data_IF_898618908369
#
_entry.id   IF_898618908369
#
_cell.length_a   1.000
_cell.length_b   1.000
_cell.length_c   1.000
_cell.angle_alpha   90.00
_cell.angle_beta   90.00
_cell.angle_gamma   90.00
#
_symmetry.space_group_name_H-M   'P 1'
#
loop_
_entity.id
_entity.type
_entity.pdbx_description
1 polymer ?
#
# COMPACT_ATOMS: atom_id res chain seq x y z
N UNK A 1 11.64 2.04 -9.21
CA UNK A 1 11.76 2.59 -7.75
C UNK A 1 11.31 3.61 -8.18
N UNK A 2 10.55 4.62 -6.94
CA UNK A 2 10.65 5.86 -6.39
C UNK A 2 11.66 6.55 -5.29
N UNK A 3 12.35 7.20 -5.74
CA UNK A 3 13.44 8.39 -4.66
C UNK A 3 12.72 9.45 -4.24
N UNK A 4 12.50 9.95 -3.06
CA UNK A 4 12.11 10.68 -2.39
C UNK A 4 13.25 11.35 -1.93
N UNK A 5 12.99 12.77 -1.80
CA UNK A 5 14.20 14.05 -1.18
C UNK A 5 13.43 14.04 0.84
N UNK A 6 14.67 13.90 1.17
CA UNK A 6 14.25 14.17 2.61
C UNK A 6 13.38 15.29 3.27
N UNK A 7 12.49 14.79 3.18
CA UNK A 7 11.49 15.62 4.10
C UNK A 7 9.92 15.10 4.17
N UNK A 8 8.74 15.36 3.94
CA UNK A 8 7.32 14.90 3.99
C UNK A 8 7.12 14.62 2.71
N UNK A 9 7.01 12.86 2.46
CA UNK A 9 6.59 12.35 1.62
C UNK A 9 5.41 13.16 0.76
N UNK A 10 3.90 13.57 1.82
CA UNK A 10 2.96 13.70 1.13
C UNK A 10 2.26 12.48 0.44
N UNK A 11 1.99 11.40 1.29
CA UNK A 11 1.33 10.13 0.99
C UNK A 11 0.70 9.79 2.68
N UNK A 12 -0.76 9.08 3.00
CA UNK A 12 -0.98 8.39 3.71
C UNK A 12 -0.56 6.95 3.42
N UNK A 13 -0.53 6.22 3.97
CA UNK A 13 0.27 4.46 3.90
C UNK A 13 -0.87 3.71 5.00
N UNK A 14 -1.73 3.08 4.59
CA UNK A 14 -2.75 2.31 5.63
C UNK A 14 -2.64 0.76 5.47
N UNK A 15 -1.46 0.45 6.24
CA UNK A 15 -0.62 -1.18 6.48
C UNK A 15 0.54 -1.21 5.42
N UNK A 16 0.55 -1.59 4.43
CA UNK A 16 1.92 -1.43 3.17
C UNK A 16 1.29 -1.07 2.03
N UNK A 17 -0.24 -0.09 2.01
CA UNK A 17 -0.79 0.40 0.75
C UNK A 17 -0.79 1.89 0.55
N UNK A 18 -0.63 2.69 0.26
CA UNK A 18 -0.66 4.09 -0.72
C UNK A 18 -2.21 4.20 -0.50
N UNK A 19 -2.87 5.19 0.65
CA UNK A 19 -4.39 4.96 1.27
C UNK A 19 -4.86 6.04 0.33
N UNK A 20 -4.00 7.50 0.59
CA UNK A 20 -4.16 9.20 0.00
C UNK A 20 -2.67 9.47 -0.29
N UNK A 21 -3.04 10.29 -1.43
CA UNK A 21 -1.71 11.03 -1.69
C UNK A 21 -2.19 12.69 -1.60
N UNK A 22 -1.35 13.38 -1.01
CA UNK A 22 -1.37 14.76 -0.97
C UNK A 22 -1.02 15.46 -2.30
N UNK A 23 -2.32 16.80 -3.05
CA UNK A 23 -1.93 17.20 -3.51
C UNK A 23 -0.42 18.33 -3.67
N UNK A 24 0.34 18.32 -4.47
CA UNK A 24 1.73 19.15 -4.34
C UNK A 24 2.41 18.57 -3.60
N UNK A 25 2.39 17.03 -3.02
CA UNK A 25 3.29 16.86 -2.03
C UNK A 25 4.43 15.94 -3.18
N UNK A 26 5.69 15.63 -2.50
CA UNK A 26 6.69 14.66 -3.14
C UNK A 26 5.90 13.73 -4.25
N UNK A 27 4.79 12.74 -2.89
CA UNK A 27 4.28 11.59 -3.72
C UNK A 27 3.54 11.65 -5.15
N UNK A 28 2.90 13.08 -5.08
CA UNK A 28 1.98 13.69 -6.48
C UNK A 28 3.13 14.09 -7.23
N UNK A 29 3.96 14.59 -7.19
CA UNK A 29 5.22 15.09 -7.95
C UNK A 29 5.69 13.36 -8.70
N UNK A 30 6.07 13.00 -8.00
CA UNK A 30 6.48 11.34 -8.11
C UNK A 30 5.38 10.34 -8.81
N UNK A 31 4.19 10.84 -9.07
CA UNK A 31 3.28 10.33 -9.68
C UNK A 31 2.70 9.12 -9.09
N UNK A 32 3.06 8.92 -7.89
CA UNK A 32 2.75 8.01 -6.39
C UNK A 32 0.94 8.08 -6.98
N UNK A 33 0.61 6.85 -6.99
CA UNK A 33 -0.81 6.51 -6.96
C UNK A 33 -1.31 5.63 -5.85
N UNK A 34 -2.59 6.30 -5.27
CA UNK A 34 -3.71 5.33 -4.52
C UNK A 34 -3.74 4.03 -4.81
N UNK A 35 -3.51 3.25 -3.88
CA UNK A 35 -3.32 1.77 -4.29
C UNK A 35 -2.60 0.89 -4.50
N UNK A 36 -1.14 1.72 -4.21
CA UNK A 36 0.22 1.16 -4.49
C UNK A 36 0.53 0.30 -3.30
N UNK A 37 1.27 -0.37 -3.37
CA UNK A 37 1.82 -1.31 -2.10
C UNK A 37 2.99 -1.23 -2.29
N UNK A 38 3.44 -0.84 -1.15
CA UNK A 38 4.63 -0.69 -0.78
C UNK A 38 5.83 -1.94 -0.46
N UNK A 39 6.72 -2.63 -1.30
CA UNK A 39 7.80 -4.54 -1.34
C UNK A 39 9.12 -3.95 -0.66
N UNK A 40 9.71 -2.89 -0.72
CA UNK A 40 10.89 -2.11 -0.23
C UNK A 40 10.72 -1.20 0.20
N UNK A 41 11.94 -0.58 0.99
CA UNK A 41 12.16 0.52 1.83
C UNK A 41 14.05 0.73 1.84
N UNK A 42 14.90 1.26 0.59
CA UNK A 42 15.83 1.29 0.69
C UNK A 42 16.42 0.44 0.19
N UNK A 43 15.93 -0.67 -0.46
CA UNK A 43 16.57 -2.39 -0.48
C UNK A 43 15.65 -3.40 -0.06
N UNK A 44 15.47 -2.96 1.27
CA UNK A 44 15.16 -3.74 2.33
C UNK A 44 13.62 -4.05 2.37
N UNK A 45 13.32 -5.59 2.68
CA UNK A 45 12.00 -5.43 2.21
C UNK A 45 10.89 -4.89 3.26
N UNK A 46 10.15 -4.49 2.90
CA UNK A 46 8.91 -3.54 3.84
C UNK A 46 8.22 -4.55 4.35
N UNK A 47 7.86 -4.17 5.44
CA UNK A 47 6.69 -5.26 6.41
C UNK A 47 5.43 -4.85 6.10
N UNK A 48 4.23 -5.92 6.02
CA UNK A 48 3.02 -5.34 5.70
C UNK A 48 2.42 -4.64 6.76
N UNK A 49 2.88 -3.65 7.38
CA UNK A 49 2.51 -3.05 8.56
C UNK A 49 2.84 -1.47 8.45
N UNK A 50 1.98 -0.63 8.71
CA UNK A 50 2.60 0.95 8.69
C UNK A 50 4.08 1.27 9.46
N UNK A 51 3.63 1.10 10.87
CA UNK A 51 4.77 0.95 11.55
C UNK A 51 6.18 0.28 10.95
N UNK A 52 6.13 -0.55 10.55
CA UNK A 52 8.05 -0.76 10.01
C UNK A 52 8.00 -0.23 8.86
N UNK A 53 7.12 0.16 8.43
CA UNK A 53 7.38 0.82 7.01
C UNK A 53 7.57 2.20 7.45
N UNK A 54 7.05 2.78 8.17
CA UNK A 54 7.90 4.18 8.67
C UNK A 54 8.86 4.17 9.23
N UNK A 55 9.17 3.33 10.31
CA UNK A 55 10.54 3.03 10.77
C UNK A 55 11.60 2.89 9.49
N UNK A 56 11.48 1.86 8.61
CA UNK A 56 12.08 1.87 7.51
C UNK A 56 12.56 3.12 7.22
N UNK A 57 11.48 3.90 6.67
CA UNK A 57 11.47 5.34 5.81
C UNK A 57 12.27 6.28 6.88
N UNK A 58 12.09 6.39 7.84
CA UNK A 58 12.72 7.29 9.07
C UNK A 58 14.26 7.26 8.91
N UNK A 59 14.47 5.55 8.87
CA UNK A 59 15.81 5.10 9.08
C UNK A 59 16.62 5.90 7.33
N UNK A 60 16.08 5.30 6.91
CA UNK A 60 16.88 5.99 5.26
C UNK A 60 16.50 7.56 4.96
N UNK A 61 16.08 8.10 5.61
CA UNK A 61 15.35 9.49 5.42
C UNK A 61 16.82 9.88 6.39
N UNK A 62 17.15 9.65 7.65
CA UNK A 62 18.77 9.60 7.94
C UNK A 62 20.11 9.55 6.92
N UNK A 63 19.23 8.41 6.81
CA UNK A 63 20.67 8.32 4.93
C UNK A 63 20.75 9.58 4.06
N UNK A 64 19.51 10.38 4.29
CA UNK A 64 19.63 11.20 3.13
C UNK A 64 18.85 10.92 1.82
N UNK A 65 18.55 9.69 1.74
CA UNK A 65 17.54 9.61 0.39
C UNK A 65 17.07 8.21 0.60
N UNK A 66 15.72 8.76 0.64
CA UNK A 66 15.08 7.43 1.07
C UNK A 66 14.09 6.74 -0.51
N UNK A 67 14.25 5.59 -0.89
CA UNK A 67 14.05 4.60 -1.88
C UNK A 67 12.93 3.85 -1.83
N UNK A 68 11.96 4.15 -2.25
CA UNK A 68 11.05 2.81 -2.06
C UNK A 68 10.67 2.17 -3.17
N UNK A 69 10.31 0.98 -3.61
CA UNK A 69 9.92 -0.13 -4.55
C UNK A 69 8.38 -0.34 -4.55
N UNK A 70 7.69 0.21 -5.18
CA UNK A 70 6.23 -0.09 -4.77
C UNK A 70 5.67 -1.33 -6.24
N UNK A 71 4.80 -1.85 -5.70
CA UNK A 71 3.87 -2.92 -6.20
C UNK A 71 2.41 -1.99 -6.98
N UNK A 72 2.24 -2.54 -8.23
CA UNK A 72 0.67 -1.78 -8.66
C UNK A 72 0.00 -3.05 -9.64
N UNK A 73 -1.01 -3.23 -9.43
CA UNK A 73 -1.73 -3.83 -10.75
C UNK A 73 -1.23 -3.10 -11.99
N UNK A 74 -1.12 -4.21 -12.99
CA UNK A 74 -0.37 -3.90 -14.23
C UNK A 74 -2.07 -3.94 -15.13
N UNK A 75 -2.64 -4.68 -15.01
CA UNK A 75 -4.12 -4.62 -15.46
C UNK A 75 -5.35 -3.69 -14.77
N UNK A 76 -5.39 -3.32 -15.53
CA UNK A 76 -7.12 -1.93 -15.19
C UNK A 76 -8.11 -3.07 -14.26
N UNK A 77 -8.17 -2.48 -13.57
CA UNK A 77 -9.56 -2.72 -12.52
C UNK A 77 -9.18 -4.00 -11.59
N UNK A 78 -7.79 -4.38 -10.98
CA UNK A 78 -7.10 -5.04 -10.35
C UNK A 78 -7.02 -4.27 -9.07
N UNK A 79 -7.18 -4.67 -7.62
CA UNK A 79 -7.24 -4.22 -6.68
C UNK A 79 -6.48 -5.15 -5.73
N UNK A 80 -6.02 -4.63 -4.59
CA UNK A 80 -4.73 -5.42 -3.55
C UNK A 80 -5.48 -6.00 -2.55
N UNK A 81 -5.76 -7.06 -2.10
CA UNK A 81 -6.02 -7.80 -1.02
C UNK A 81 -5.31 -7.58 0.30
N UNK A 82 -5.45 -7.55 1.53
CA UNK A 82 -5.02 -7.09 2.27
C UNK A 82 -4.36 -8.34 3.22
N UNK A 83 -5.29 -9.55 3.03
CA UNK A 83 -4.98 -10.33 3.73
C UNK A 83 -4.37 -11.23 3.37
N UNK A 84 -4.94 -11.99 1.82
CA UNK A 84 -3.70 -12.50 1.21
C UNK A 84 -2.81 -11.92 0.32
N UNK A 85 -2.58 -10.88 0.42
CA UNK A 85 -1.12 -9.76 -0.14
C UNK A 85 -1.35 -9.87 -1.58
N UNK A 86 -2.32 -10.42 -2.51
CA UNK A 86 -2.66 -10.65 -4.12
C UNK A 86 -3.47 -9.55 -4.74
N UNK A 87 -2.88 -9.06 -5.93
CA UNK A 87 -3.87 -8.28 -6.56
C UNK A 87 -5.23 -9.08 -7.73
N UNK A 88 -6.40 -8.79 -6.90
CA UNK A 88 -7.59 -9.51 -7.41
C UNK A 88 -8.48 -8.71 -8.20
N UNK A 89 -8.95 -9.09 -9.26
CA UNK A 89 -10.23 -8.29 -9.92
C UNK A 89 -11.18 -7.69 -9.09
N UNK A 90 -12.14 -6.81 -9.14
CA UNK A 90 -13.17 -5.69 -8.47
C UNK A 90 -14.07 -6.92 -8.42
N UNK A 91 -14.84 -7.82 -9.09
CA UNK A 91 -15.50 -8.80 -8.67
C UNK A 91 -15.30 -9.84 -6.99
N UNK A 92 -13.76 -10.24 -7.12
CA UNK A 92 -13.81 -11.02 -5.98
C UNK A 92 -13.63 -9.81 -4.80
N UNK A 93 -14.13 -8.87 -4.72
CA UNK A 93 -14.41 -8.11 -3.69
C UNK A 93 -15.95 -8.02 -3.66
N UNK A 94 -16.97 -8.36 -4.48
CA UNK A 94 -18.12 -8.48 -4.03
C UNK A 94 -18.98 -9.26 -3.12
N UNK A 95 -19.68 -8.27 -2.35
CA UNK A 95 -20.14 -9.07 -0.79
C UNK A 95 -19.17 -9.32 0.35
N UNK A 96 -18.04 -8.70 0.03
CA UNK A 96 -17.43 -8.54 1.54
C UNK A 96 -17.62 -7.20 2.30
N UNK A 97 -17.49 -7.38 2.96
CA UNK A 97 -17.87 -6.23 3.97
C UNK A 97 -17.33 -5.27 4.18
N UNK A 98 -15.63 -5.92 4.01
CA UNK A 98 -14.90 -4.82 4.04
C UNK A 98 -14.45 -5.13 2.23
N UNK A 99 -15.51 -4.67 1.10
CA UNK A 99 -14.78 -3.99 0.33
C UNK A 99 -14.25 -3.44 -0.42
N UNK A 100 -14.23 -2.79 -2.20
CA UNK A 100 -13.40 -1.81 -2.31
C UNK A 100 -13.69 -0.54 -1.75
N UNK A 101 -14.79 -0.48 -1.02
CA UNK A 101 -15.72 0.81 -0.29
C UNK A 101 -14.72 1.47 0.07
N UNK A 102 -14.15 0.30 1.73
CA UNK A 102 -12.99 0.63 2.71
C UNK A 102 -11.63 1.14 2.34
N UNK A 103 -11.23 1.24 0.91
CA UNK A 103 -10.48 1.82 0.70
C UNK A 103 -9.09 0.77 1.04
N UNK A 104 -7.90 1.41 -0.18
CA UNK A 104 -6.79 0.78 -0.08
C UNK A 104 -5.63 0.48 1.03
N UNK A 105 -5.64 -0.53 1.28
CA UNK A 105 -4.84 -1.01 2.86
C UNK A 105 -5.71 -1.41 4.11
N UNK A 106 -7.31 -1.44 3.51
CA UNK A 106 -8.21 -2.38 4.25
C UNK A 106 -8.73 -3.49 3.77
N UNK A 107 -9.27 -3.22 2.51
CA UNK A 107 -9.67 -3.93 1.46
C UNK A 107 -9.49 -5.51 2.15
N UNK A 108 -10.22 -6.18 1.66
CA UNK A 108 -10.07 -7.95 1.88
C UNK A 108 -11.27 -8.49 0.89
N UNK A 109 -10.36 -9.36 0.07
CA UNK A 109 -11.93 -10.30 -0.67
C UNK A 109 -12.51 -10.90 -0.04
N UNK A 110 -13.22 -11.53 -0.96
CA UNK A 110 -14.91 -12.42 -0.54
C UNK A 110 -14.10 -13.09 0.57
N UNK A 111 -13.73 -14.22 -0.39
CA UNK A 111 -12.67 -15.12 0.09
C UNK A 111 -12.07 -15.27 1.02
N UNK A 112 -11.32 -14.38 1.31
CA UNK A 112 -10.77 -13.80 2.95
C UNK A 112 -11.47 -13.76 3.94
N UNK A 113 -12.60 -12.85 3.60
CA UNK A 113 -13.41 -12.80 4.66
C UNK A 113 -13.87 -14.01 5.01
N UNK A 114 -14.32 -14.42 4.51
CA UNK A 114 -15.23 -16.12 4.66
C UNK A 114 -14.39 -16.77 5.46
N UNK A 115 -13.01 -16.93 5.10
CA UNK A 115 -12.03 -18.00 5.53
C UNK A 115 -11.70 -17.02 7.33
N UNK A 116 -11.42 -15.55 7.34
CA UNK A 116 -11.39 -15.02 8.60
C UNK A 116 -12.72 -15.19 9.84
N UNK A 117 -14.35 -15.44 9.06
CA UNK A 117 -14.95 -15.88 10.20
C UNK A 117 -15.35 -17.37 10.45
N UNK A 118 -14.49 -18.10 9.44
CA UNK A 118 -14.36 -19.39 10.14
C UNK A 118 -13.87 -19.28 10.95
N UNK A 119 -12.68 -18.83 11.39
CA UNK A 119 -11.91 -19.19 12.77
C UNK A 119 -11.90 -18.17 13.61
N UNK A 120 -12.59 -17.26 13.82
CA UNK A 120 -12.92 -16.01 14.67
C UNK A 120 -13.78 -16.31 15.65
#
# INVERSE_FOLDING_TARGET
DVVFEPGKLGMSIEKHCVSAVADGGSAAGLKVQVGWVIRKVNGADAPANRNGIMRLAAAAMKEGLLTMTFQFALEDGQHHCTACDKFVDEASFEGASNGLAVGPGKQVCASCEEYGDMFG
#
